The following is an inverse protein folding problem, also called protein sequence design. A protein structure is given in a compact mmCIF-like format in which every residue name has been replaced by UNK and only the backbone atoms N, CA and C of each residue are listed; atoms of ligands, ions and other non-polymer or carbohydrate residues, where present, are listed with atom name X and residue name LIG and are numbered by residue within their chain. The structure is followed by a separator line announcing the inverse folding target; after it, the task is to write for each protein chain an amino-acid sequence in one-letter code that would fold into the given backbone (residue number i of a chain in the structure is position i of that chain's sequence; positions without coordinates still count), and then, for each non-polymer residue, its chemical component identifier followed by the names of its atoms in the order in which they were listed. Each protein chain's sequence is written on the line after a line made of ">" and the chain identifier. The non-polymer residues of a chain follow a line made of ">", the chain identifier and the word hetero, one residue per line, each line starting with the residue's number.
data_IF_716526904049
#
_entry.id   IF_716526904049
#
_cell.length_a   1.000
_cell.length_b   1.000
_cell.length_c   1.000
_cell.angle_alpha   90.00
_cell.angle_beta   90.00
_cell.angle_gamma   90.00
#
_symmetry.space_group_name_H-M   'P 1'
#
loop_
_entity.id
_entity.type
_entity.pdbx_description
1 polymer ?
#
# COMPACT_ATOMS: atom_id res chain seq x y z
N UNK A 1 39.24 -7.16 -15.98
CA UNK A 1 38.43 -7.10 -17.29
C UNK A 1 36.93 -7.76 -16.94
N UNK A 2 36.57 -9.04 -16.42
CA UNK A 2 35.40 -10.10 -15.91
C UNK A 2 34.41 -9.25 -14.84
N UNK A 3 34.95 -8.77 -14.26
CA UNK A 3 33.95 -7.95 -12.83
C UNK A 3 33.06 -6.79 -13.54
N UNK A 4 33.55 -6.42 -14.94
CA UNK A 4 32.95 -5.58 -15.62
C UNK A 4 31.73 -5.85 -16.46
N UNK A 5 32.08 -6.89 -17.33
CA UNK A 5 31.48 -7.86 -17.67
C UNK A 5 30.16 -8.68 -17.14
N UNK A 6 30.29 -8.43 -15.77
CA UNK A 6 29.20 -9.34 -14.97
C UNK A 6 28.36 -7.90 -14.80
N UNK A 7 28.59 -6.77 -14.69
CA UNK A 7 27.39 -5.14 -14.78
C UNK A 7 26.75 -5.07 -15.52
N UNK A 8 27.10 -5.68 -17.26
CA UNK A 8 26.56 -5.75 -18.46
C UNK A 8 25.44 -6.97 -18.97
N UNK A 9 25.65 -7.94 -18.25
CA UNK A 9 24.82 -8.71 -18.55
C UNK A 9 23.44 -8.96 -17.65
N UNK A 10 22.18 -9.14 -18.35
CA UNK A 10 21.10 -8.83 -18.24
C UNK A 10 20.75 -10.06 -17.01
N UNK A 11 19.93 -9.81 -16.71
CA UNK A 11 19.50 -9.74 -15.03
C UNK A 11 18.94 -11.37 -15.24
N UNK A 12 19.48 -12.54 -14.77
CA UNK A 12 18.50 -13.64 -14.49
C UNK A 12 17.35 -13.84 -14.49
N UNK A 13 16.08 -14.56 -14.70
CA UNK A 13 14.86 -14.47 -14.01
C UNK A 13 15.04 -14.53 -12.36
N UNK A 14 15.68 -15.60 -12.17
CA UNK A 14 16.15 -15.71 -10.71
C UNK A 14 17.00 -14.22 -10.21
N UNK A 15 17.59 -13.95 -10.53
CA UNK A 15 18.06 -12.93 -9.91
C UNK A 15 16.75 -11.28 -9.90
N UNK A 16 16.42 -11.52 -11.22
CA UNK A 16 15.42 -10.43 -10.98
C UNK A 16 14.12 -10.73 -10.13
N UNK A 17 13.60 -11.95 -10.02
CA UNK A 17 12.77 -12.05 -8.36
C UNK A 17 13.32 -11.75 -7.19
N UNK A 18 14.63 -12.40 -6.98
CA UNK A 18 15.27 -11.83 -5.93
C UNK A 18 14.79 -10.31 -5.72
N UNK A 19 15.37 -9.88 -6.67
CA UNK A 19 15.66 -8.07 -6.35
C UNK A 19 14.09 -7.46 -6.36
N UNK A 20 13.35 -8.14 -7.05
CA UNK A 20 12.07 -7.66 -6.27
C UNK A 20 11.53 -7.93 -5.08
N UNK A 21 11.61 -9.31 -4.38
CA UNK A 21 11.69 -9.47 -3.00
C UNK A 21 12.48 -8.95 -2.22
N UNK A 22 13.81 -8.40 -2.58
CA UNK A 22 14.32 -7.61 -1.73
C UNK A 22 13.61 -5.98 -1.42
N UNK A 23 12.93 -5.13 -2.52
CA UNK A 23 12.49 -4.20 -2.79
C UNK A 23 11.15 -4.00 -2.04
N UNK A 24 10.49 -4.89 -2.21
CA UNK A 24 9.09 -4.99 -1.42
C UNK A 24 9.57 -5.31 -0.12
N UNK A 25 10.38 -6.18 0.36
CA UNK A 25 10.82 -6.15 1.99
C UNK A 25 11.27 -4.62 2.10
N UNK A 26 12.05 -3.78 1.63
CA UNK A 26 12.38 -2.61 1.99
C UNK A 26 10.86 -1.57 2.27
N UNK A 27 9.72 -2.15 1.26
CA UNK A 27 9.03 -0.93 1.32
C UNK A 27 8.15 -1.79 2.94
N UNK A 28 7.83 -2.50 2.81
CA UNK A 28 7.18 -2.99 4.06
C UNK A 28 7.81 -2.60 4.98
N UNK A 29 9.30 -2.28 5.37
CA UNK A 29 9.91 -1.96 5.93
C UNK A 29 9.39 -0.90 6.37
N UNK A 30 9.38 0.31 5.22
CA UNK A 30 9.21 2.05 5.73
C UNK A 30 7.73 1.64 5.69
N UNK A 31 6.66 0.84 5.36
CA UNK A 31 5.28 0.76 6.05
C UNK A 31 5.03 1.01 7.92
N UNK A 32 6.27 -0.09 7.62
CA UNK A 32 6.25 -0.32 9.33
C UNK A 32 6.31 0.80 10.62
N UNK A 33 7.45 1.77 9.62
CA UNK A 33 7.51 2.69 10.42
C UNK A 33 6.74 4.05 10.17
N UNK A 34 5.95 3.69 8.98
CA UNK A 34 5.20 4.86 8.95
C UNK A 34 3.64 4.50 10.12
N UNK A 35 3.52 3.40 10.08
CA UNK A 35 2.53 2.95 11.04
C UNK A 35 2.81 3.25 12.36
N UNK A 36 4.06 3.07 12.84
CA UNK A 36 4.32 3.63 14.12
C UNK A 36 4.59 5.14 14.34
N UNK A 37 4.87 5.74 13.38
CA UNK A 37 5.11 7.21 13.54
C UNK A 37 3.42 8.14 13.67
N UNK A 38 2.69 7.18 13.16
CA UNK A 38 0.95 7.57 12.76
C UNK A 38 0.52 7.62 14.22
N UNK A 39 0.87 6.66 14.99
CA UNK A 39 0.03 5.88 15.78
C UNK A 39 0.37 6.42 17.28
N UNK A 40 2.13 6.97 17.35
CA UNK A 40 2.46 7.85 18.40
C UNK A 40 2.17 9.38 18.26
N UNK A 41 1.73 9.68 16.83
CA UNK A 41 0.89 11.12 16.69
C UNK A 41 -0.78 10.94 17.31
N UNK A 42 -1.33 9.78 16.72
CA UNK A 42 -2.73 9.54 17.29
C UNK A 42 -3.13 9.80 18.84
N UNK A 43 -1.68 8.96 19.70
CA UNK A 43 -1.92 9.16 21.24
C UNK A 43 -1.70 10.64 21.36
N UNK A 44 -0.68 11.60 20.80
CA UNK A 44 -1.42 13.19 21.14
C UNK A 44 -2.04 13.75 20.79
N UNK A 45 -2.82 13.02 19.79
CA UNK A 45 -4.24 13.57 19.99
C UNK A 45 -5.19 13.56 20.90
N UNK A 46 -5.41 11.80 20.91
CA UNK A 46 -6.00 11.35 21.41
C UNK A 46 -5.59 12.41 23.16
N UNK A 47 -4.54 12.65 23.94
CA UNK A 47 -4.16 13.76 25.14
C UNK A 47 -4.81 15.19 24.55
N UNK A 48 -4.54 15.50 23.48
CA UNK A 48 -5.24 17.09 23.16
C UNK A 48 -6.47 16.58 23.27
N UNK A 49 -6.99 15.77 23.27
CA UNK A 49 -8.80 15.88 22.75
C UNK A 49 -9.20 15.67 24.33
N UNK A 50 -8.83 14.75 25.32
CA UNK A 50 -8.49 14.76 26.55
C UNK A 50 -8.91 16.60 27.15
N UNK A 51 -7.91 17.51 26.68
CA UNK A 51 -7.06 17.96 27.45
C UNK A 51 -8.48 19.53 27.44
N UNK A 52 -8.99 19.27 25.81
CA UNK A 52 -9.51 20.47 25.57
C UNK A 52 -11.27 19.99 26.20
N UNK A 53 -11.35 18.65 26.35
CA UNK A 53 -12.96 18.14 26.71
C UNK A 53 -12.64 18.64 27.82
N UNK A 54 -11.94 18.57 28.97
CA UNK A 54 -11.62 19.16 30.33
C UNK A 54 -12.02 20.62 30.68
N UNK A 55 -11.63 21.42 29.60
CA UNK A 55 -11.40 23.09 29.48
C UNK A 55 -13.15 23.11 28.69
N UNK A 56 -13.86 22.56 28.55
CA UNK A 56 -14.99 22.34 27.62
C UNK A 56 -14.79 23.30 26.49
N UNK A 57 -13.70 22.79 25.88
CA UNK A 57 -13.60 23.45 23.85
C UNK A 57 -14.33 22.49 23.59
N UNK A 58 -15.40 22.37 22.99
CA UNK A 58 -15.90 21.70 22.12
C UNK A 58 -16.01 21.47 20.69
N UNK A 59 -15.30 23.23 20.08
CA UNK A 59 -14.80 23.58 18.68
C UNK A 59 -13.78 22.69 18.62
N UNK A 60 -12.59 22.55 19.37
CA UNK A 60 -11.19 21.68 20.07
C UNK A 60 -11.58 20.24 19.48
N UNK A 61 -12.40 19.86 20.72
CA UNK A 61 -12.64 18.55 20.60
C UNK A 61 -13.12 17.91 19.43
N UNK A 62 -13.62 18.28 18.51
CA UNK A 62 -14.59 17.97 17.41
C UNK A 62 -13.37 18.01 16.39
N UNK A 63 -13.02 19.56 16.11
CA UNK A 63 -11.49 19.38 15.04
C UNK A 63 -10.83 17.60 15.11
N UNK A 64 -10.17 18.08 16.40
CA UNK A 64 -8.95 17.07 16.76
C UNK A 64 -10.07 15.29 16.80
N UNK A 65 -10.85 15.09 16.94
CA UNK A 65 -11.59 13.86 16.89
C UNK A 65 -12.01 13.83 15.25
N UNK A 66 -12.20 14.25 14.52
CA UNK A 66 -12.13 14.26 13.05
C UNK A 66 -10.56 13.77 12.72
N UNK A 67 -9.38 14.61 13.14
CA UNK A 67 -8.43 14.45 12.66
C UNK A 67 -7.56 13.05 13.24
N UNK A 68 -8.21 12.50 14.39
CA UNK A 68 -8.17 11.38 14.74
C UNK A 68 -8.76 9.78 14.21
N UNK A 69 -9.68 10.06 13.82
CA UNK A 69 -10.68 9.50 12.66
C UNK A 69 -9.83 9.32 11.23
N UNK A 70 -9.15 10.12 10.57
CA UNK A 70 -8.82 10.20 9.43
C UNK A 70 -7.16 9.82 9.86
N UNK A 71 -6.41 9.45 10.86
CA UNK A 71 -4.67 8.92 10.79
C UNK A 71 -5.56 7.39 11.27
N UNK A 72 -6.57 7.34 11.89
CA UNK A 72 -7.26 5.54 11.93
C UNK A 72 -7.50 5.06 10.96
N UNK A 73 -8.11 5.92 9.64
CA UNK A 73 -8.53 5.42 8.35
C UNK A 73 -6.93 5.22 7.75
N UNK A 74 -6.28 6.08 7.71
CA UNK A 74 -4.55 6.14 7.01
C UNK A 74 -3.56 4.44 7.67
N UNK A 75 -3.75 4.36 9.22
CA UNK A 75 -2.77 3.21 9.36
C UNK A 75 -3.80 2.26 8.68
N UNK A 76 -5.09 2.00 8.98
CA UNK A 76 -5.43 1.25 8.24
C UNK A 76 -5.20 0.47 7.28
N UNK A 77 -5.71 1.59 5.93
CA UNK A 77 -4.81 1.38 4.73
C UNK A 77 -3.29 0.85 4.54
N UNK A 78 -2.48 1.68 5.49
CA UNK A 78 -1.12 1.03 5.47
C UNK A 78 -1.12 -0.35 6.17
N UNK A 79 -1.76 -0.83 6.95
CA UNK A 79 -1.81 -2.26 6.89
C UNK A 79 -2.28 -3.17 5.65
N UNK A 80 -3.61 -2.86 5.23
CA UNK A 80 -3.92 -3.24 3.86
C UNK A 80 -2.89 -3.36 3.37
N UNK A 81 -1.88 -2.51 2.67
CA UNK A 81 -1.13 -2.27 1.38
C UNK A 81 0.40 -3.71 2.46
N UNK A 82 0.76 -3.41 3.51
CA UNK A 82 1.95 -4.03 3.98
C UNK A 82 1.30 -5.99 3.63
N UNK A 83 -0.25 -5.91 4.04
CA UNK A 83 -1.07 -7.45 3.86
C UNK A 83 -0.28 -7.44 2.21
N UNK A 84 -1.45 -6.67 1.23
CA UNK A 84 -0.68 -7.11 0.13
C UNK A 84 0.54 -7.41 -0.62
N UNK A 85 1.32 -6.32 -0.06
CA UNK A 85 3.05 -6.29 -0.39
C UNK A 85 3.58 -7.65 -0.17
N UNK A 86 3.04 -8.24 1.01
CA UNK A 86 3.22 -9.82 1.46
C UNK A 86 3.04 -10.96 0.84
N UNK A 87 1.68 -10.75 0.00
CA UNK A 87 0.56 -11.59 -0.27
C UNK A 87 1.70 -11.68 -1.85
N UNK A 88 1.94 -11.08 -2.44
CA UNK A 88 3.59 -10.86 -3.30
C UNK A 88 4.15 -11.36 -3.35
N UNK A 89 4.90 -11.11 -2.24
CA UNK A 89 6.39 -11.14 -2.02
C UNK A 89 6.34 -13.10 -1.51
N UNK A 90 4.80 -13.88 -1.13
CA UNK A 90 4.74 -15.29 -1.02
C UNK A 90 4.64 -15.78 -2.83
N UNK A 91 3.52 -15.05 -3.51
CA UNK A 91 4.03 -15.81 -4.81
C UNK A 91 5.08 -15.46 -5.56
N UNK A 92 6.08 -14.59 -5.58
CA UNK A 92 7.15 -14.59 -5.66
C UNK A 92 8.23 -15.58 -5.53
N UNK A 93 7.58 -15.94 -4.03
CA UNK A 93 8.89 -17.24 -3.53
C UNK A 93 7.81 -19.10 -3.82
N UNK A 94 6.96 -18.59 -4.44
CA UNK A 94 6.06 -19.86 -5.06
C UNK A 94 7.09 -20.22 -6.47
N UNK A 95 7.24 -19.25 -6.64
CA UNK A 95 7.55 -19.35 -9.02
C UNK A 95 9.37 -19.45 -8.51
N UNK A 96 9.81 -19.12 -7.15
CA UNK A 96 11.12 -19.45 -7.37
C UNK A 96 11.94 -21.18 -7.56
N UNK A 97 12.94 -20.85 -8.83
CA UNK A 97 13.56 -22.36 -9.24
C UNK A 97 12.83 -22.29 -10.51
N UNK A 98 11.78 -22.27 -10.84
CA UNK A 98 10.89 -22.35 -12.43
C UNK A 98 11.88 -21.51 -13.63
N UNK A 99 12.17 -22.04 -14.24
CA UNK A 99 12.60 -21.81 -16.10
C UNK A 99 11.64 -20.54 -16.51
N UNK A 100 10.00 -20.15 -16.19
CA UNK A 100 9.54 -19.68 -16.45
C UNK A 100 8.34 -19.02 -15.41
N UNK A 101 9.59 -18.55 -14.46
CA UNK A 101 8.90 -18.34 -13.12
C UNK A 101 8.88 -16.45 -13.19
N UNK A 102 9.27 -15.75 -14.04
CA UNK A 102 8.99 -14.32 -14.27
C UNK A 102 7.52 -14.42 -15.20
N UNK A 103 7.68 -15.30 -16.59
CA UNK A 103 6.06 -15.35 -17.36
C UNK A 103 5.12 -15.95 -16.92
N UNK A 104 5.35 -16.62 -15.61
CA UNK A 104 4.44 -17.00 -14.75
C UNK A 104 3.37 -15.93 -13.45
N UNK A 105 4.69 -15.23 -13.52
CA UNK A 105 4.17 -14.02 -12.76
C UNK A 105 3.08 -12.81 -13.29
N UNK A 106 4.43 -12.87 -14.66
CA UNK A 106 3.53 -11.67 -15.84
C UNK A 106 1.80 -12.10 -15.90
N UNK A 107 1.71 -13.04 -15.96
CA UNK A 107 0.14 -13.83 -16.65
C UNK A 107 -0.47 -14.20 -15.09
N UNK A 108 0.25 -13.86 -13.68
CA UNK A 108 -0.98 -14.10 -13.09
C UNK A 108 -1.72 -12.79 -12.51
N UNK A 109 -3.40 -12.55 -12.68
CA UNK A 109 -4.22 -12.10 -12.38
C UNK A 109 -4.29 -11.66 -11.09
N UNK A 110 -4.08 -12.52 -10.62
CA UNK A 110 -3.71 -12.43 -8.89
C UNK A 110 -3.06 -11.13 -8.43
N UNK A 111 -1.97 -11.71 -9.15
CA UNK A 111 -0.70 -10.30 -8.50
C UNK A 111 -0.51 -9.10 -9.36
N UNK A 112 -1.40 -9.26 -10.44
CA UNK A 112 -1.49 -8.16 -11.10
C UNK A 112 -2.27 -7.07 -10.37
N UNK A 113 -3.43 -7.70 -10.42
CA UNK A 113 -5.12 -7.31 -9.41
C UNK A 113 -3.94 -6.24 -7.90
N UNK A 114 -3.02 -7.48 -7.09
CA UNK A 114 -2.58 -6.60 -6.16
C UNK A 114 -1.79 -5.99 -6.02
N UNK A 115 -0.85 -5.52 -7.34
CA UNK A 115 -0.25 -4.73 -8.00
C UNK A 115 -0.34 -3.32 -8.04
N UNK A 116 -1.78 -3.35 -8.82
CA UNK A 116 -2.54 -2.40 -9.27
C UNK A 116 -3.09 -1.61 -7.98
N UNK A 117 -3.81 -2.13 -7.16
CA UNK A 117 -4.47 -1.70 -5.79
C UNK A 117 -3.05 -1.33 -5.48
N UNK A 118 -2.14 -1.57 -4.86
CA UNK A 118 -0.46 -1.20 -4.75
C UNK A 118 -0.12 0.41 -5.59
N UNK A 119 -0.30 0.34 -6.54
CA UNK A 119 -0.13 1.70 -7.33
C UNK A 119 -0.62 2.49 -6.94
N UNK A 120 -1.85 2.45 -6.59
CA UNK A 120 -2.95 3.29 -5.68
C UNK A 120 -2.48 4.16 -4.32
N UNK A 121 -1.53 3.63 -3.77
CA UNK A 121 -1.16 3.48 -2.25
C UNK A 121 0.22 4.90 -3.02
N UNK A 122 0.05 6.12 -1.97
CA UNK A 122 0.91 7.01 -2.11
C UNK A 122 2.48 6.85 -1.91
N UNK A 123 2.32 5.91 -0.93
CA UNK A 123 3.86 5.10 -0.32
C UNK A 123 4.46 4.40 -1.51
N UNK A 124 3.98 3.75 -2.42
CA UNK A 124 4.11 2.60 -2.90
C UNK A 124 4.11 3.14 -4.53
N UNK A 125 3.57 3.91 -4.95
CA UNK A 125 3.30 3.86 -6.11
C UNK A 125 4.48 3.68 -7.35
N UNK A 126 5.49 4.67 -6.61
CA UNK A 126 7.21 4.80 -7.91
C UNK A 126 7.08 3.26 -7.87
N UNK A 127 7.69 2.84 -6.50
CA UNK A 127 8.13 1.30 -6.85
C UNK A 127 7.35 0.18 -8.01
N UNK A 128 5.89 0.04 -7.07
CA UNK A 128 4.66 -0.70 -7.69
C UNK A 128 4.78 -0.47 -9.29
N UNK A 129 4.74 1.09 -9.69
CA UNK A 129 4.67 1.24 -11.31
C UNK A 129 6.14 0.47 -12.46
N UNK A 130 7.03 0.81 -10.97
CA UNK A 130 8.61 0.20 -11.86
C UNK A 130 8.21 -1.51 -11.78
N UNK A 131 8.10 -1.71 -10.67
CA UNK A 131 7.22 -3.22 -11.06
C UNK A 131 6.51 -3.56 -11.76
N UNK A 132 5.25 -3.03 -12.33
CA UNK A 132 4.27 -3.41 -13.28
C UNK A 132 5.64 -3.46 -14.45
N UNK A 133 6.29 -2.35 -14.73
CA UNK A 133 7.09 -1.96 -15.95
C UNK A 133 7.81 -3.36 -15.97
N UNK A 134 8.60 -3.64 -15.24
CA UNK A 134 9.41 -4.89 -14.89
C UNK A 134 9.20 -6.04 -15.15
N UNK A 135 7.56 -6.51 -14.75
CA UNK A 135 7.11 -7.72 -15.04
C UNK A 135 6.42 -7.48 -16.78
N UNK A 136 5.66 -6.36 -17.18
CA UNK A 136 5.46 -5.92 -18.67
C UNK A 136 6.78 -6.31 -19.44
N UNK A 137 7.90 -5.68 -18.95
CA UNK A 137 8.81 -5.98 -20.35
C UNK A 137 9.10 -7.41 -20.71
N UNK A 138 9.27 -8.02 -19.90
CA UNK A 138 9.38 -9.51 -20.09
C UNK A 138 8.18 -10.01 -20.55
N UNK A 139 7.00 -9.49 -20.80
CA UNK A 139 5.84 -9.77 -21.97
C UNK A 139 6.51 -9.37 -23.09
N UNK A 140 6.72 -8.41 -23.47
CA UNK A 140 6.86 -7.51 -24.67
C UNK A 140 8.03 -8.38 -25.16
N UNK A 141 9.12 -9.07 -24.40
CA UNK A 141 10.53 -9.59 -25.04
C UNK A 141 9.76 -10.99 -25.46
N UNK A 142 8.52 -11.60 -25.52
CA UNK A 142 7.95 -12.73 -25.71
C UNK A 142 7.07 -11.65 -26.99
N UNK A 143 6.38 -11.15 -26.64
CA UNK A 143 5.69 -10.55 -28.02
C UNK A 143 5.89 -9.10 -28.34
N UNK A 144 6.89 -8.80 -28.80
CA UNK A 144 6.76 -7.37 -30.07
C UNK A 144 6.21 -7.69 -31.46
N UNK A 145 4.91 -7.74 -30.90
CA UNK A 145 4.18 -7.02 -31.95
C UNK A 145 2.46 -6.80 -31.30
N UNK A 146 1.82 -5.25 -31.90
CA UNK A 146 0.76 -5.15 -31.41
C UNK A 146 0.16 -4.97 -29.92
N UNK A 147 0.76 -3.60 -29.68
CA UNK A 147 -1.19 -2.72 -29.62
C UNK A 147 -1.97 -2.72 -28.58
N UNK A 148 -2.20 -1.75 -27.10
CA UNK A 148 -2.94 -1.41 -26.97
C UNK A 148 -2.49 -0.42 -25.80
N UNK A 149 -2.39 0.81 -26.42
CA UNK A 149 -2.41 2.10 -26.00
C UNK A 149 -3.69 2.62 -25.83
N UNK A 150 -4.86 1.92 -24.89
CA UNK A 150 -5.93 2.72 -24.95
C UNK A 150 -6.68 2.42 -23.79
N UNK A 151 -6.77 2.90 -22.69
CA UNK A 151 -7.95 3.06 -22.06
C UNK A 151 -7.29 4.10 -20.61
N UNK A 152 -7.33 5.39 -20.61
CA UNK A 152 -7.21 6.14 -19.76
C UNK A 152 -9.18 5.84 -19.68
N UNK A 153 -9.26 6.58 -18.37
CA UNK A 153 -10.73 6.55 -17.65
C UNK A 153 -11.84 5.45 -17.51
N UNK A 154 -11.64 5.42 -16.06
CA UNK A 154 -13.30 6.26 -15.61
C UNK A 154 -12.84 5.70 -13.90
N UNK A 155 -13.04 7.08 -13.17
CA UNK A 155 -12.86 6.88 -11.67
C UNK A 155 -14.90 7.45 -11.59
N UNK A 156 -14.77 6.58 -10.05
CA UNK A 156 -16.01 6.88 -9.17
C UNK A 156 -15.79 6.15 -8.22
N UNK A 157 -16.54 6.71 -7.21
CA UNK A 157 -16.95 5.53 -5.72
C UNK A 157 -16.19 6.23 -4.54
N UNK A 158 -16.39 7.05 -3.84
CA UNK A 158 -15.68 7.51 -2.81
C UNK A 158 -16.68 8.57 -2.19
N UNK A 159 -18.06 8.08 -1.97
CA UNK A 159 -18.95 8.79 -1.18
C UNK A 159 -19.39 8.27 -0.01
N UNK A 160 -19.55 6.92 -0.14
CA UNK A 160 -20.80 6.33 1.34
C UNK A 160 -19.76 5.51 2.69
N UNK A 161 -18.79 5.95 2.55
CA UNK A 161 -17.87 5.70 3.72
C UNK A 161 -17.59 6.85 4.47
N UNK A 162 -17.64 7.70 4.50
CA UNK A 162 -17.60 9.46 5.19
C UNK A 162 -18.70 9.15 6.17
N UNK A 163 -20.04 8.34 6.20
CA UNK A 163 -21.35 8.84 7.10
C UNK A 163 -21.51 7.86 7.78
N UNK A 164 -21.06 7.08 7.76
CA UNK A 164 -21.01 5.71 8.82
C UNK A 164 -19.85 5.33 9.97
N UNK A 165 -18.79 6.34 9.57
CA UNK A 165 -17.68 6.72 11.01
C UNK A 165 -18.42 7.72 11.99
N UNK A 166 -19.05 8.69 11.40
CA UNK A 166 -19.40 10.29 12.20
C UNK A 166 -20.71 9.70 13.15
N UNK A 167 -21.74 8.58 12.90
CA UNK A 167 -22.78 8.25 13.06
C UNK A 167 -22.14 7.59 14.67
N UNK A 168 -21.07 6.65 14.26
CA UNK A 168 -20.18 5.63 15.55
C UNK A 168 -19.65 6.36 16.79
N UNK A 169 -19.16 7.38 16.61
CA UNK A 169 -18.70 8.74 17.36
C UNK A 169 -19.01 9.38 18.28
N UNK A 170 -20.77 9.34 17.45
CA UNK A 170 -21.67 10.49 17.89
C UNK A 170 -22.18 9.27 19.45
N UNK A 171 -22.52 8.08 19.12
CA UNK A 171 -23.31 7.33 20.35
C UNK A 171 -21.99 6.94 21.22
N UNK A 172 -20.70 6.89 20.95
CA UNK A 172 -19.78 6.92 22.44
C UNK A 172 -20.51 7.76 23.22
N UNK A 173 -20.46 9.00 22.79
CA UNK A 173 -20.85 10.67 23.87
C UNK A 173 -22.02 10.05 24.71
N UNK A 174 -23.16 9.85 24.02
CA UNK A 174 -24.49 9.72 24.86
C UNK A 174 -24.23 8.75 25.57
N UNK A 175 -23.49 7.47 25.22
CA UNK A 175 -23.36 6.38 26.68
C UNK A 175 -22.85 6.66 28.07
N UNK A 176 -21.93 7.81 27.97
CA UNK A 176 -21.34 8.15 29.34
C UNK A 176 -22.05 8.95 30.59
N UNK A 177 -23.45 9.29 30.04
CA UNK A 177 -24.59 10.44 31.09
C UNK A 177 -24.88 9.20 31.55
N UNK A 178 -25.02 7.98 31.61
CA UNK A 178 -26.07 7.09 32.69
C UNK A 178 -25.24 6.48 33.56
N UNK A 179 -24.25 6.38 34.27
CA UNK A 179 -23.55 5.81 34.81
C UNK A 179 -23.01 6.61 36.19
#
# INVERSE_FOLDING_TARGET
>A
MEVLKGLLKPRTPRQQVQEWQHRLRNERIALDRRIRELQREEKKVEKAIREAAKRDDIVSVKILAKELVRSRRAVNRLHENKAQLNSISMRLGEVIGTEKMVAQLSKSTEVMKIVNNLVKAPELVVTMQQFTKEMMKVEVTEDMSKGIIDSALDSEDIKDEIEEEVDKRQAIAEGSDQR
#
